data_IF_583308877408
#
_entry.id   IF_583308877408
#
_cell.length_a   1.000
_cell.length_b   1.000
_cell.length_c   1.000
_cell.angle_alpha   90.00
_cell.angle_beta   90.00
_cell.angle_gamma   90.00
#
_symmetry.space_group_name_H-M   'P 1'
#
loop_
_entity.id
_entity.type
_entity.pdbx_description
1 polymer ?
#
# COMPACT_ATOMS: atom_id res chain seq x y z
N UNK A 1 5.84 -15.79 14.67
CA UNK A 1 6.56 -15.19 13.73
C UNK A 1 6.89 -13.85 14.13
N UNK A 2 8.02 -13.15 15.19
CA UNK A 2 8.57 -12.51 15.54
C UNK A 2 9.11 -11.59 13.90
N UNK A 3 8.36 -10.42 13.41
CA UNK A 3 8.72 -9.70 12.32
C UNK A 3 9.79 -8.42 12.95
N UNK A 4 10.75 -9.18 12.64
CA UNK A 4 12.20 -7.85 12.85
C UNK A 4 11.82 -6.68 11.30
N UNK A 5 11.80 -5.72 11.73
CA UNK A 5 11.80 -4.15 10.61
C UNK A 5 12.71 -3.99 10.69
N UNK A 6 12.92 -3.81 9.06
CA UNK A 6 14.67 -3.41 8.63
C UNK A 6 14.37 -1.65 8.12
N UNK A 7 12.79 -0.87 8.04
CA UNK A 7 12.56 -0.11 7.51
C UNK A 7 12.86 0.91 8.55
N UNK A 8 12.84 2.08 8.52
CA UNK A 8 13.11 3.02 9.58
C UNK A 8 11.67 3.53 10.05
N UNK A 9 11.59 3.96 11.41
CA UNK A 9 10.26 4.11 11.74
C UNK A 9 9.86 5.46 11.37
N UNK A 10 8.61 5.65 10.90
CA UNK A 10 7.83 6.73 10.45
C UNK A 10 6.22 7.17 10.94
N UNK A 11 6.10 8.05 11.04
CA UNK A 11 5.08 8.80 11.53
C UNK A 11 4.09 8.15 12.02
N UNK A 12 3.22 7.16 10.67
CA UNK A 12 2.44 6.44 10.86
C UNK A 12 2.81 5.21 11.26
N UNK A 13 4.07 4.67 11.74
CA UNK A 13 4.48 3.04 12.26
C UNK A 13 3.33 2.64 13.24
N UNK A 14 3.03 1.71 13.56
CA UNK A 14 2.33 0.87 14.28
C UNK A 14 3.02 -0.91 15.01
N UNK A 15 3.16 -0.50 16.32
CA UNK A 15 3.46 -1.43 16.67
C UNK A 15 3.43 -2.65 16.36
N UNK A 16 4.39 -3.72 16.13
CA UNK A 16 4.14 -5.35 16.27
C UNK A 16 3.82 -5.16 14.43
N UNK A 17 3.52 -4.32 13.89
CA UNK A 17 3.21 -4.62 12.20
C UNK A 17 4.11 -4.38 11.50
N UNK A 18 4.48 -5.04 10.72
CA UNK A 18 5.44 -4.47 9.46
C UNK A 18 5.00 -3.01 8.88
N UNK A 19 6.48 -2.45 8.17
CA UNK A 19 6.64 -1.24 7.68
C UNK A 19 5.97 -1.57 6.09
N UNK A 20 5.18 -0.42 5.49
CA UNK A 20 4.17 -0.64 4.69
C UNK A 20 5.01 -1.08 3.26
N UNK A 21 6.04 -0.39 3.02
CA UNK A 21 6.95 -0.94 1.81
C UNK A 21 7.24 -2.79 2.27
N UNK A 22 7.79 -3.06 3.53
CA UNK A 22 7.89 -4.37 3.97
C UNK A 22 7.13 -5.25 3.99
N UNK A 23 5.57 -4.96 3.60
CA UNK A 23 4.27 -6.10 3.54
C UNK A 23 4.54 -6.78 2.02
N UNK A 24 5.13 -7.81 2.21
CA UNK A 24 4.74 -8.85 0.41
C UNK A 24 3.57 -8.92 0.13
N UNK A 25 2.33 -8.90 1.20
CA UNK A 25 1.14 -9.58 0.46
C UNK A 25 0.04 -8.55 1.14
N UNK A 26 -0.73 -8.22 0.10
CA UNK A 26 -1.69 -7.22 0.33
C UNK A 26 -2.67 -7.97 1.14
N UNK A 27 -4.18 -8.08 2.22
CA UNK A 27 -5.03 -8.58 1.98
C UNK A 27 -5.89 -7.28 2.04
N UNK A 28 -7.84 -8.03 1.58
CA UNK A 28 -8.28 -7.06 1.33
C UNK A 28 -8.24 -6.07 0.36
N UNK A 29 -9.07 -4.70 0.31
CA UNK A 29 -8.79 -3.43 -0.72
C UNK A 29 -9.21 -3.84 -2.28
N UNK A 30 -9.52 -5.19 -2.47
CA UNK A 30 -10.17 -5.84 -4.13
C UNK A 30 -10.46 -5.03 -4.91
N UNK A 31 -11.32 -3.86 -4.15
CA UNK A 31 -12.07 -3.34 -5.35
C UNK A 31 -11.21 -1.96 -5.63
N UNK A 32 -10.60 -1.60 -4.53
CA UNK A 32 -9.85 0.07 -4.85
C UNK A 32 -8.13 -0.76 -5.72
N UNK A 33 -8.22 -2.16 -5.48
CA UNK A 33 -6.96 -2.66 -6.24
C UNK A 33 -7.04 -2.55 -7.97
N UNK A 34 -8.37 -3.47 -7.58
CA UNK A 34 -9.24 -3.52 -9.40
C UNK A 34 -9.24 -2.29 -10.12
N UNK A 35 -10.19 -1.17 -9.59
CA UNK A 35 -10.15 -0.11 -9.98
C UNK A 35 -9.09 0.88 -10.10
N UNK A 36 -7.73 0.68 -9.45
CA UNK A 36 -6.32 1.35 -9.91
C UNK A 36 -5.33 0.49 -10.97
N UNK A 37 -5.73 -0.76 -10.96
CA UNK A 37 -5.38 -1.40 -12.08
C UNK A 37 -5.73 -1.41 -13.47
N UNK A 38 -6.80 -0.75 -13.11
CA UNK A 38 -7.84 -0.49 -14.51
C UNK A 38 -7.48 0.72 -15.39
N UNK A 39 -7.24 1.76 -13.75
CA UNK A 39 -7.24 2.66 -14.87
C UNK A 39 -5.53 3.37 -15.27
N UNK A 40 -4.30 2.05 -14.94
CA UNK A 40 -3.24 2.28 -15.16
C UNK A 40 -3.23 1.19 -16.88
N UNK A 41 -4.03 0.33 -16.54
CA UNK A 41 -3.78 -0.44 -18.10
C UNK A 41 -4.70 0.26 -18.84
N UNK A 42 -5.82 1.60 -19.07
CA UNK A 42 -6.08 2.23 -19.51
C UNK A 42 -4.96 3.67 -19.82
N UNK A 43 -4.06 3.81 -19.81
CA UNK A 43 -3.10 4.79 -19.82
C UNK A 43 -3.71 6.20 -18.81
N UNK A 44 -4.64 5.78 -18.05
CA UNK A 44 -5.68 6.94 -17.15
C UNK A 44 -5.58 6.82 -15.96
N UNK A 45 -4.33 6.59 -15.66
CA UNK A 45 -3.91 6.78 -13.88
C UNK A 45 -4.05 8.23 -13.65
N UNK A 46 -4.41 8.80 -12.27
CA UNK A 46 -4.52 10.14 -11.63
C UNK A 46 -3.19 10.36 -11.44
N UNK A 47 -2.88 11.97 -11.55
CA UNK A 47 -1.68 12.17 -11.12
C UNK A 47 -1.25 12.34 -10.03
N UNK A 48 -2.57 12.03 -8.54
CA UNK A 48 -2.67 11.89 -7.18
C UNK A 48 -3.52 10.95 -6.91
N UNK A 49 -3.41 10.97 -5.78
CA UNK A 49 -4.33 9.26 -5.46
C UNK A 49 -4.40 9.65 -3.73
N UNK A 50 -5.85 9.82 -3.13
CA UNK A 50 -6.02 9.72 -1.73
C UNK A 50 -6.94 8.38 -0.99
N UNK A 51 -6.21 7.67 0.09
CA UNK A 51 -6.69 6.39 0.14
C UNK A 51 -7.38 7.19 1.94
N UNK A 52 -8.39 7.04 1.40
CA UNK A 52 -9.02 7.19 3.12
C UNK A 52 -9.89 5.93 3.48
N UNK A 53 -9.96 6.05 5.03
CA UNK A 53 -10.30 4.70 5.88
C UNK A 53 -9.90 4.64 6.84
N UNK A 54 -10.23 3.73 8.10
CA UNK A 54 -9.38 3.42 9.29
C UNK A 54 -7.72 2.94 9.61
N UNK A 55 -7.65 3.97 10.62
CA UNK A 55 -6.17 3.62 11.07
C UNK A 55 -6.03 1.93 10.95
N UNK A 56 -4.92 1.69 10.28
CA UNK A 56 -4.35 -0.18 10.28
C UNK A 56 -4.86 -0.52 9.34
N UNK A 57 -6.31 -0.59 8.50
CA UNK A 57 -7.03 -0.96 7.31
C UNK A 57 -6.09 -1.48 6.61
N UNK A 58 -4.39 -1.00 5.80
CA UNK A 58 -3.59 -1.38 4.90
C UNK A 58 -3.55 -0.24 3.90
N UNK A 59 -4.22 0.72 3.95
CA UNK A 59 -4.24 1.80 3.24
C UNK A 59 -2.74 2.47 2.61
N UNK A 60 -1.61 2.53 3.55
CA UNK A 60 -0.48 2.72 3.04
C UNK A 60 -0.08 1.42 2.28
N UNK A 61 -0.25 -0.08 2.81
CA UNK A 61 0.44 -1.37 2.08
C UNK A 61 -0.04 -0.87 0.57
N UNK A 62 -1.08 -0.90 0.50
CA UNK A 62 -2.09 -0.38 -1.02
C UNK A 62 -1.17 0.31 -1.68
N UNK A 63 -0.64 2.00 -1.01
CA UNK A 63 -0.29 2.39 -1.95
C UNK A 63 1.28 2.10 -2.25
N UNK A 64 1.95 1.81 -1.41
CA UNK A 64 3.51 0.83 -1.84
C UNK A 64 3.27 -0.22 -3.09
N UNK A 65 2.33 -1.01 -2.82
CA UNK A 65 2.45 -2.25 -3.49
C UNK A 65 1.65 -1.77 -5.03
N UNK A 66 0.98 -0.34 -4.91
CA UNK A 66 1.00 0.61 -6.36
C UNK A 66 1.99 0.89 -6.91
N UNK A 67 3.01 1.87 -5.97
CA UNK A 67 4.08 2.43 -6.57
C UNK A 67 4.86 1.24 -6.92
N UNK A 68 5.29 -0.03 -6.26
CA UNK A 68 6.27 -0.30 -6.75
C UNK A 68 5.61 -1.20 -7.82
N UNK A 69 4.72 -1.47 -7.93
CA UNK A 69 4.12 -2.01 -9.86
C UNK A 69 4.38 -0.76 -10.88
N UNK A 70 4.15 0.26 -10.39
CA UNK A 70 4.95 1.33 -11.51
C UNK A 70 6.30 1.63 -11.77
N UNK A 71 7.40 1.35 -10.91
CA UNK A 71 8.33 2.15 -10.72
C UNK A 71 8.66 0.88 -10.89
N UNK A 72 8.58 -0.53 -10.92
CA UNK A 72 9.88 -1.86 -12.07
C UNK A 72 9.85 -1.78 -13.49
#
# INVERSE_FOLDING_TARGET
MIFERIAPEQHDTLDGVPEPSETPRLVGHDQAANMLASAYRSGKLPHALIFVGPVGIGKATLAFHLAHHLLK
#
